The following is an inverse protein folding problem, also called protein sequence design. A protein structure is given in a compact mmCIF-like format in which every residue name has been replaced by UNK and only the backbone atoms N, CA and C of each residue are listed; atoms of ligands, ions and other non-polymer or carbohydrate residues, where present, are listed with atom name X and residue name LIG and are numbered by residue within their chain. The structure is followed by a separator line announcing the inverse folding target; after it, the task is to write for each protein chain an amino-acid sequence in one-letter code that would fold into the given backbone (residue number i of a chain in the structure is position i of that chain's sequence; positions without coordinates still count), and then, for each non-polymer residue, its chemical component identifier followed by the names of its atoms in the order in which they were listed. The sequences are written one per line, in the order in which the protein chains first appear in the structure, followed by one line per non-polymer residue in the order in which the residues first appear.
data_IF_928659676297
#
_entry.id   IF_928659676297
#
_cell.length_a   1.000
_cell.length_b   1.000
_cell.length_c   1.000
_cell.angle_alpha   90.00
_cell.angle_beta   90.00
_cell.angle_gamma   90.00
#
_symmetry.space_group_name_H-M   'P 1'
#
loop_
_entity.id
_entity.type
_entity.pdbx_description
1 polymer ?
#
# COMPACT_ATOMS: atom_id res chain seq x y z
N UNK A 1 -7.94 10.28 -44.24
CA UNK A 1 -7.76 11.13 -42.95
C UNK A 1 -6.30 10.24 -42.42
N UNK A 2 -5.12 11.10 -42.60
CA UNK A 2 -3.78 10.67 -42.35
C UNK A 2 -3.36 10.02 -40.89
N UNK A 3 -2.60 9.17 -40.46
CA UNK A 3 -2.32 8.82 -39.72
C UNK A 3 -1.79 9.85 -38.42
N UNK A 4 -1.36 10.67 -38.80
CA UNK A 4 -1.25 11.87 -37.64
C UNK A 4 -2.33 12.88 -37.79
N UNK A 5 -3.69 12.67 -38.00
CA UNK A 5 -4.54 13.23 -37.87
C UNK A 5 -5.34 12.63 -36.76
N UNK A 6 -5.34 10.97 -36.52
CA UNK A 6 -5.94 10.64 -35.71
C UNK A 6 -5.01 10.66 -34.64
N UNK A 7 -3.88 10.89 -34.04
CA UNK A 7 -3.54 10.97 -33.27
C UNK A 7 -3.69 12.29 -32.29
N UNK A 8 -3.89 13.67 -32.96
CA UNK A 8 -3.64 15.12 -32.71
C UNK A 8 -5.13 14.68 -32.36
N UNK A 9 -6.30 14.77 -33.00
CA UNK A 9 -7.73 14.21 -32.43
C UNK A 9 -8.22 13.78 -31.43
N UNK A 10 -6.97 12.45 -30.70
CA UNK A 10 -7.51 12.01 -29.35
C UNK A 10 -6.30 12.03 -28.85
N UNK A 11 -5.92 13.23 -27.62
CA UNK A 11 -4.91 13.21 -26.57
C UNK A 11 -4.15 12.06 -26.12
N UNK A 12 -5.03 10.95 -25.74
CA UNK A 12 -5.57 10.29 -24.89
C UNK A 12 -4.97 8.90 -25.89
N UNK A 13 -4.87 8.92 -27.19
CA UNK A 13 -4.24 7.53 -28.11
C UNK A 13 -2.94 7.95 -28.29
N UNK A 14 -2.62 6.95 -27.84
CA UNK A 14 -1.13 6.34 -27.73
C UNK A 14 -0.09 6.73 -26.45
N UNK A 15 -1.15 6.92 -25.71
CA UNK A 15 0.00 6.59 -24.08
C UNK A 15 -0.55 5.11 -23.48
N UNK A 16 0.82 4.52 -22.89
CA UNK A 16 0.59 3.47 -22.25
C UNK A 16 -0.42 3.15 -21.59
N UNK A 17 -1.16 2.31 -21.12
CA UNK A 17 -1.56 1.94 -19.75
C UNK A 17 -1.01 2.21 -18.22
N UNK A 18 0.69 2.37 -18.93
CA UNK A 18 1.58 1.93 -17.72
C UNK A 18 2.09 3.85 -17.39
N UNK A 19 1.68 4.86 -17.82
CA UNK A 19 1.85 5.85 -17.45
C UNK A 19 1.43 5.77 -15.91
N UNK A 20 2.50 6.27 -15.20
CA UNK A 20 2.66 7.21 -13.61
C UNK A 20 2.60 8.43 -13.55
N UNK A 21 1.26 8.53 -13.76
CA UNK A 21 0.79 9.91 -13.49
C UNK A 21 0.86 10.23 -11.70
N UNK A 22 0.89 11.37 -11.75
CA UNK A 22 0.89 12.01 -10.06
C UNK A 22 -0.78 11.70 -9.63
N UNK A 23 -0.38 10.54 -8.26
CA UNK A 23 -1.60 10.61 -7.55
C UNK A 23 -1.89 12.01 -7.23
N UNK A 24 -3.23 12.56 -7.94
CA UNK A 24 -3.99 13.30 -7.05
C UNK A 24 -5.41 12.90 -5.68
N UNK A 25 -4.77 13.87 -4.72
CA UNK A 25 -5.71 13.21 -3.75
C UNK A 25 -6.70 14.64 -2.55
N UNK A 26 -7.97 14.49 -2.57
CA UNK A 26 -8.55 15.65 -1.81
C UNK A 26 -7.79 15.58 -0.64
N UNK A 27 -7.78 16.70 0.82
CA UNK A 27 -7.07 16.53 1.74
C UNK A 27 -8.38 17.75 2.62
N UNK A 28 -8.94 17.13 3.32
CA UNK A 28 -9.81 17.71 4.23
C UNK A 28 -9.24 18.25 5.49
N UNK A 29 -8.81 19.60 5.77
CA UNK A 29 -8.60 20.15 6.34
C UNK A 29 -9.33 20.36 7.39
N UNK A 30 -10.30 20.36 7.41
CA UNK A 30 -11.44 21.23 8.37
C UNK A 30 -12.86 20.24 7.43
N UNK A 31 -13.46 20.29 8.65
CA UNK A 31 -15.14 19.71 8.49
C UNK A 31 -16.06 20.98 7.41
N UNK A 32 -15.79 21.28 7.07
CA UNK A 32 -16.39 22.63 5.80
C UNK A 32 -17.33 22.25 4.66
N UNK A 33 -18.35 23.02 4.56
CA UNK A 33 -19.21 22.83 3.02
C UNK A 33 -18.30 22.87 1.85
N UNK A 34 -17.99 21.81 0.68
CA UNK A 34 -17.36 22.40 -0.27
C UNK A 34 -17.67 23.54 -0.73
N UNK A 35 -16.64 24.49 -1.10
CA UNK A 35 -16.41 25.64 -1.16
C UNK A 35 -16.38 25.79 -3.04
N UNK A 36 -15.77 24.89 -3.57
CA UNK A 36 -15.73 24.11 -5.03
C UNK A 36 -17.24 24.29 -5.73
N UNK A 37 -17.54 24.76 -7.05
CA UNK A 37 -18.35 24.45 -7.52
C UNK A 37 -17.99 23.56 -9.24
N UNK A 38 -18.23 22.49 -9.67
CA UNK A 38 -18.06 22.04 -10.50
C UNK A 38 -19.05 22.08 -12.09
N UNK A 39 -18.53 22.01 -12.99
CA UNK A 39 -19.95 21.74 -13.87
C UNK A 39 -19.70 20.58 -13.73
N UNK A 40 -21.91 19.95 -14.38
CA UNK A 40 -22.29 18.94 -14.00
C UNK A 40 -21.81 17.88 -15.40
N UNK A 41 -21.31 17.00 -15.41
CA UNK A 41 -21.00 16.03 -16.00
C UNK A 41 -21.90 15.34 -16.92
N UNK A 42 -21.63 15.20 -18.21
CA UNK A 42 -23.04 14.48 -18.95
C UNK A 42 -23.12 13.06 -18.55
N UNK A 43 -24.76 13.18 -18.61
CA UNK A 43 -25.10 11.81 -18.02
C UNK A 43 -24.71 10.36 -18.56
N UNK A 44 -23.47 10.30 -17.87
CA UNK A 44 -23.18 8.71 -17.84
C UNK A 44 -23.04 7.81 -16.72
N UNK A 45 -23.33 6.41 -16.59
CA UNK A 45 -23.36 5.79 -15.53
C UNK A 45 -21.98 5.78 -14.79
N UNK A 46 -21.36 6.53 -14.62
CA UNK A 46 -20.34 6.90 -13.46
C UNK A 46 -20.01 6.24 -12.62
N UNK A 47 -20.72 4.86 -12.24
CA UNK A 47 -20.37 3.66 -11.52
C UNK A 47 -18.92 3.17 -11.60
N UNK A 48 -17.89 3.23 -11.16
CA UNK A 48 -16.72 2.46 -11.21
C UNK A 48 -16.62 1.07 -11.26
N UNK A 49 -17.93 0.20 -11.99
CA UNK A 49 -17.95 -0.99 -11.57
C UNK A 49 -16.46 -1.98 -11.77
N UNK A 50 -15.67 -1.66 -12.83
CA UNK A 50 -14.41 -2.23 -13.42
C UNK A 50 -13.64 -2.46 -11.73
N UNK A 51 -13.32 -0.85 -11.53
CA UNK A 51 -12.75 -1.10 -9.91
C UNK A 51 -12.85 -2.25 -8.91
N UNK A 52 -14.82 -1.46 -8.78
CA UNK A 52 -15.40 -2.59 -7.36
C UNK A 52 -14.94 -3.87 -8.09
N UNK A 53 -15.24 -4.29 -8.99
CA UNK A 53 -14.78 -5.84 -9.61
C UNK A 53 -13.61 -6.19 -9.33
N UNK A 54 -12.84 -5.18 -9.67
CA UNK A 54 -10.82 -5.52 -9.31
C UNK A 54 -11.03 -5.89 -7.63
N UNK A 55 -11.33 -4.86 -6.64
CA UNK A 55 -11.10 -5.15 -5.43
C UNK A 55 -11.89 -6.27 -4.91
N UNK A 56 -13.04 -6.84 -5.40
CA UNK A 56 -13.95 -7.45 -5.13
C UNK A 56 -13.58 -8.93 -5.61
N UNK A 57 -12.11 -9.49 -6.69
CA UNK A 57 -11.57 -10.30 -6.58
C UNK A 57 -10.13 -10.15 -6.09
N UNK A 58 -9.63 -9.02 -5.88
CA UNK A 58 -8.74 -8.96 -4.65
C UNK A 58 -9.23 -9.35 -3.14
N UNK A 59 -10.56 -9.18 -2.86
CA UNK A 59 -11.36 -9.30 -1.30
C UNK A 59 -11.46 -11.08 -1.69
N UNK A 60 -11.64 -12.06 -2.68
CA UNK A 60 -11.65 -13.46 -2.98
C UNK A 60 -10.53 -13.93 -2.60
N UNK A 61 -9.21 -13.38 -3.50
CA UNK A 61 -7.97 -13.89 -3.02
C UNK A 61 -7.38 -14.06 -1.55
N UNK A 62 -7.92 -12.48 -1.61
CA UNK A 62 -7.29 -12.64 -0.09
C UNK A 62 -8.09 -13.15 1.17
N UNK A 63 -9.61 -13.30 0.99
CA UNK A 63 -10.17 -14.21 2.06
C UNK A 63 -9.83 -15.46 1.92
N UNK A 64 -9.17 -16.03 0.70
CA UNK A 64 -9.01 -17.10 0.88
C UNK A 64 -7.05 -17.97 1.16
N UNK A 65 -6.95 -16.64 1.40
CA UNK A 65 -5.39 -16.64 1.86
C UNK A 65 -5.53 -17.07 2.95
N UNK A 66 -6.25 -15.60 3.79
CA UNK A 66 -6.26 -15.76 5.30
C UNK A 66 -7.24 -17.20 5.53
N UNK A 67 -8.01 -17.91 5.23
CA UNK A 67 -8.59 -19.46 5.28
C UNK A 67 -7.42 -20.73 5.46
N UNK A 68 -6.45 -20.37 4.78
CA UNK A 68 -5.69 -21.27 5.16
C UNK A 68 -4.54 -20.77 6.05
N UNK A 69 -4.26 -19.12 6.16
CA UNK A 69 -3.57 -19.04 7.26
C UNK A 69 -3.95 -19.26 8.66
N UNK A 70 -5.59 -18.88 8.84
CA UNK A 70 -6.35 -19.17 10.07
C UNK A 70 -7.80 -20.10 9.60
N UNK A 71 -7.49 -20.72 9.65
CA UNK A 71 -8.35 -22.25 9.84
C UNK A 71 -9.60 -21.61 10.55
N UNK A 72 -10.69 -21.87 9.99
CA UNK A 72 -12.14 -21.53 10.49
C UNK A 72 -13.34 -22.17 10.03
N UNK A 73 -14.32 -22.60 11.06
CA UNK A 73 -15.59 -22.86 10.72
C UNK A 73 -16.62 -22.17 9.61
N UNK A 74 -16.17 -20.75 10.49
CA UNK A 74 -17.01 -19.33 9.58
C UNK A 74 -16.75 -19.00 8.07
N UNK A 75 -18.09 -18.46 7.81
CA UNK A 75 -18.01 -18.40 6.25
C UNK A 75 -17.08 -17.06 6.07
N UNK A 76 -16.34 -17.35 4.74
CA UNK A 76 -15.09 -16.84 4.23
C UNK A 76 -15.41 -15.19 4.51
N UNK A 77 -16.78 -14.65 4.43
CA UNK A 77 -17.46 -13.56 4.46
C UNK A 77 -17.78 -12.80 6.17
N UNK A 78 -17.40 -13.42 6.62
CA UNK A 78 -18.51 -13.65 8.38
C UNK A 78 -17.72 -13.02 9.10
N UNK A 79 -18.17 -11.84 9.81
CA UNK A 79 -18.02 -10.97 10.57
C UNK A 79 -16.96 -12.04 12.29
N UNK A 80 -17.57 -13.05 12.40
CA UNK A 80 -17.00 -13.83 13.07
C UNK A 80 -15.74 -14.30 12.34
N UNK A 81 -15.00 -14.12 11.51
CA UNK A 81 -13.79 -15.21 10.97
C UNK A 81 -12.63 -13.33 11.34
N UNK A 82 -13.26 -12.43 11.17
CA UNK A 82 -12.15 -10.83 11.51
C UNK A 82 -11.94 -11.72 13.25
N UNK A 83 -12.49 -12.21 13.93
CA UNK A 83 -12.63 -12.77 15.53
C UNK A 83 -11.82 -13.09 15.54
N UNK A 84 -11.48 -14.31 14.91
CA UNK A 84 -9.81 -15.20 15.10
C UNK A 84 -8.91 -15.07 14.58
N UNK A 85 -8.61 -13.72 13.36
CA UNK A 85 -7.42 -13.79 13.57
C UNK A 85 -6.93 -13.29 14.56
N UNK A 86 -5.73 -13.79 14.71
CA UNK A 86 -4.75 -13.29 15.94
C UNK A 86 -4.27 -11.48 16.09
N UNK A 87 -5.00 -11.14 17.00
CA UNK A 87 -4.43 -9.12 17.28
C UNK A 87 -3.44 -8.96 17.75
N UNK A 88 -2.35 -9.60 17.41
CA UNK A 88 -0.96 -9.80 18.81
C UNK A 88 -0.21 -8.87 17.94
N UNK A 89 0.03 -8.39 17.10
CA UNK A 89 0.83 -7.42 16.20
C UNK A 89 0.12 -6.30 15.46
N UNK A 90 0.56 -5.32 15.20
CA UNK A 90 0.02 -4.39 13.99
C UNK A 90 -0.60 -4.58 12.77
N UNK A 91 0.01 -5.19 12.07
CA UNK A 91 0.13 -6.44 10.87
C UNK A 91 -1.34 -6.83 10.87
N UNK A 92 -1.52 -7.62 11.92
CA UNK A 92 -2.47 -8.81 12.10
C UNK A 92 -4.13 -7.58 12.25
N UNK A 93 -3.76 -6.47 13.06
CA UNK A 93 -5.03 -5.65 13.32
C UNK A 93 -5.36 -4.74 11.92
N UNK A 94 -4.26 -4.32 11.38
CA UNK A 94 -4.33 -3.96 9.91
C UNK A 94 -5.14 -4.79 8.94
N UNK A 95 -4.50 -5.88 8.72
CA UNK A 95 -5.23 -6.80 8.10
C UNK A 95 -6.72 -7.38 8.28
N UNK A 96 -6.83 -7.18 9.72
CA UNK A 96 -8.35 -7.08 10.38
C UNK A 96 -9.27 -6.18 9.82
N UNK A 97 -9.02 -5.12 10.12
CA UNK A 97 -9.88 -4.00 9.68
C UNK A 97 -9.63 -4.18 7.66
N UNK A 98 -8.80 -4.37 7.47
CA UNK A 98 -9.25 -4.62 5.82
C UNK A 98 -9.87 -5.40 4.90
N UNK A 99 -9.62 -6.53 6.10
CA UNK A 99 -11.20 -8.06 5.37
C UNK A 99 -12.46 -7.33 5.63
N UNK A 100 -12.30 -6.78 6.87
CA UNK A 100 -13.79 -5.89 6.95
C UNK A 100 -13.99 -5.06 5.64
N UNK A 101 -13.30 -4.23 5.38
CA UNK A 101 -13.83 -3.27 4.19
C UNK A 101 -14.21 -3.88 2.99
N UNK A 102 -12.78 -5.15 2.50
CA UNK A 102 -13.16 -6.34 1.80
C UNK A 102 -14.32 -6.78 1.38
N UNK A 103 -14.83 -7.08 2.60
CA UNK A 103 -16.24 -8.00 2.91
C UNK A 103 -17.24 -7.28 2.86
N UNK A 104 -17.52 -5.93 2.60
CA UNK A 104 -18.17 -5.19 2.43
C UNK A 104 -18.58 -5.32 0.77
N UNK A 105 -17.74 -4.54 0.15
CA UNK A 105 -17.06 -4.52 -1.19
C UNK A 105 -17.60 -6.20 -1.96
N UNK A 106 -16.90 -7.23 -1.44
CA UNK A 106 -17.61 -8.41 -1.81
C UNK A 106 -19.28 -8.91 -1.93
N UNK A 107 -19.49 -8.30 -0.46
CA UNK A 107 -20.83 -8.60 -0.48
C UNK A 107 -21.74 -8.17 -0.94
N UNK A 108 -21.60 -6.61 -1.22
CA UNK A 108 -22.51 -5.57 -2.15
C UNK A 108 -22.04 -6.03 -3.13
N UNK A 109 -21.04 -6.21 -4.21
CA UNK A 109 -21.11 -5.90 -5.04
C UNK A 109 -21.63 -7.95 -6.16
N UNK A 110 -21.88 -8.62 -5.11
CA UNK A 110 -22.46 -9.93 -6.04
C UNK A 110 -23.24 -10.48 -5.29
N UNK A 111 -24.22 -9.57 -4.09
CA UNK A 111 -25.26 -10.15 -3.58
C UNK A 111 -26.79 -9.20 -4.14
N UNK A 112 -27.66 -10.13 -4.87
CA UNK A 112 -28.83 -9.18 -5.17
C UNK A 112 -29.86 -7.86 -4.60
N UNK A 113 -29.45 -8.33 -2.80
CA UNK A 113 -29.52 -6.72 -2.27
C UNK A 113 -28.48 -5.74 -2.14
N UNK A 114 -27.24 -6.16 -2.94
CA UNK A 114 -26.51 -4.86 -2.95
C UNK A 114 -26.21 -4.08 -3.70
N UNK A 115 -26.56 -2.57 -4.00
CA UNK A 115 -26.27 -1.71 -4.41
C UNK A 115 -25.22 -0.83 -4.79
N UNK A 116 -24.78 -0.48 -5.58
CA UNK A 116 -23.60 0.11 -5.86
C UNK A 116 -24.00 1.50 -6.88
N UNK A 117 -23.73 2.89 -6.35
CA UNK A 117 -24.29 4.02 -6.97
C UNK A 117 -22.93 4.99 -6.93
N UNK A 118 -22.77 5.93 -7.66
CA UNK A 118 -21.81 7.18 -7.78
C UNK A 118 -21.89 8.52 -7.52
N UNK A 119 -21.56 9.33 -6.75
CA UNK A 119 -22.51 10.41 -5.97
C UNK A 119 -21.47 11.52 -6.10
N UNK A 120 -20.92 12.53 -6.76
CA UNK A 120 -20.21 13.77 -6.16
C UNK A 120 -18.54 12.92 -6.42
N UNK A 121 -18.28 12.08 -6.67
CA UNK A 121 -16.49 11.36 -6.91
C UNK A 121 -16.56 10.08 -5.44
N UNK A 122 -17.83 9.90 -5.10
CA UNK A 122 -17.58 9.20 -4.01
C UNK A 122 -18.36 7.73 -3.98
N UNK A 123 -18.04 6.70 -4.65
CA UNK A 123 -18.35 5.65 -4.43
C UNK A 123 -19.21 4.86 -3.48
N UNK A 124 -20.78 4.41 -3.62
CA UNK A 124 -21.24 3.83 -2.49
C UNK A 124 -21.95 3.02 -2.61
N UNK A 125 -21.27 1.94 -1.68
CA UNK A 125 -21.74 0.23 -1.72
C UNK A 125 -22.77 0.21 -0.80
N UNK A 126 -23.98 -0.21 -0.69
CA UNK A 126 -25.15 -0.62 0.37
C UNK A 126 -25.58 -1.75 -0.17
N UNK A 127 -26.01 -2.22 1.16
CA UNK A 127 -27.21 -3.36 1.03
C UNK A 127 -27.40 -3.82 2.72
N UNK A 128 -28.65 -4.52 2.61
CA UNK A 128 -29.42 -5.52 3.39
C UNK A 128 -29.45 -6.77 3.41
N UNK A 129 -28.33 -7.15 3.59
CA UNK A 129 -27.45 -8.67 3.79
C UNK A 129 -27.54 -9.24 4.80
N UNK A 130 -28.52 -10.45 4.54
CA UNK A 130 -27.91 -11.48 6.41
C UNK A 130 -28.70 -10.92 7.19
N UNK A 131 -29.45 -9.91 7.12
CA UNK A 131 -30.36 -9.46 8.42
C UNK A 131 -29.13 -8.08 8.66
N UNK A 132 -28.29 -7.42 8.02
CA UNK A 132 -27.13 -6.70 8.13
C UNK A 132 -27.28 -5.85 7.66
N UNK A 133 -26.88 -4.22 7.96
CA UNK A 133 -26.85 -3.53 7.27
C UNK A 133 -25.41 -2.95 6.73
N UNK A 134 -24.87 -3.29 5.64
CA UNK A 134 -23.52 -3.37 5.17
C UNK A 134 -23.50 -1.60 4.25
N UNK A 135 -22.59 -0.45 4.85
CA UNK A 135 -22.18 0.33 4.26
C UNK A 135 -20.91 0.80 3.64
N UNK A 136 -20.79 0.90 3.08
CA UNK A 136 -19.22 1.83 2.73
C UNK A 136 -19.37 2.84 1.23
N UNK A 137 -18.97 4.13 1.66
CA UNK A 137 -18.96 5.58 0.47
C UNK A 137 -17.42 5.70 0.69
N UNK A 138 -16.85 5.37 -0.32
CA UNK A 138 -15.49 5.88 -0.45
C UNK A 138 -15.34 6.14 -1.97
N UNK A 139 -14.09 6.82 -1.90
CA UNK A 139 -13.40 7.31 -3.41
C UNK A 139 -13.08 6.33 -4.05
N UNK A 140 -12.98 6.87 -5.74
CA UNK A 140 -12.89 5.95 -6.61
C UNK A 140 -11.14 5.36 -6.22
N UNK A 141 -10.21 6.31 -6.10
CA UNK A 141 -8.91 6.05 -5.56
C UNK A 141 -8.59 5.29 -4.29
N UNK A 142 -9.50 5.41 -3.31
CA UNK A 142 -9.67 4.49 -2.47
C UNK A 142 -9.88 3.00 -2.41
N UNK A 143 -10.73 2.64 -3.56
CA UNK A 143 -10.81 1.16 -4.35
C UNK A 143 -9.41 0.98 -4.71
N UNK A 144 -8.95 1.65 -5.67
CA UNK A 144 -7.45 1.14 -6.17
C UNK A 144 -6.15 1.22 -5.14
N UNK A 145 -6.16 2.32 -4.04
CA UNK A 145 -5.63 1.48 -2.75
C UNK A 145 -6.44 0.41 -1.65
N UNK A 146 -7.65 -0.09 -1.79
CA UNK A 146 -7.96 -1.61 -1.51
C UNK A 146 -7.20 -2.20 -2.24
N UNK A 147 -6.87 -2.16 -3.61
CA UNK A 147 -6.49 -3.49 -4.59
C UNK A 147 -4.97 -3.33 -4.12
N UNK A 148 -4.17 -2.13 -4.20
CA UNK A 148 -2.95 -1.87 -4.40
C UNK A 148 -2.70 -2.81 -2.91
N UNK A 149 -2.98 -2.31 -1.63
CA UNK A 149 -2.71 -2.75 -0.58
C UNK A 149 -3.21 -4.28 -0.19
N UNK A 150 -3.75 -5.03 -0.79
CA UNK A 150 -3.95 -6.48 -0.99
C UNK A 150 -2.66 -7.06 -1.90
N UNK A 151 -2.72 -6.61 -3.09
CA UNK A 151 -0.78 -7.03 -3.79
C UNK A 151 -0.05 -6.84 -3.03
N UNK A 152 0.27 -5.72 -2.09
CA UNK A 152 1.32 -5.13 -1.61
C UNK A 152 1.51 -6.53 -0.15
N UNK A 153 0.62 -6.42 0.09
CA UNK A 153 0.33 -7.76 1.59
C UNK A 153 0.51 -9.02 0.98
N UNK A 154 0.21 -9.52 -0.26
CA UNK A 154 0.61 -10.73 -0.55
C UNK A 154 2.39 -10.82 -1.05
N UNK A 155 2.89 -9.56 -1.82
CA UNK A 155 4.37 -9.40 -2.18
C UNK A 155 4.95 -9.25 -1.11
N UNK A 156 4.73 -9.08 -0.12
CA UNK A 156 5.18 -8.42 1.01
C UNK A 156 5.76 -10.26 1.86
N UNK A 157 4.57 -11.23 1.62
CA UNK A 157 4.91 -12.27 2.29
C UNK A 157 5.58 -13.06 2.56
N UNK A 158 6.48 -12.36 1.19
CA UNK A 158 7.51 -13.70 0.08
C UNK A 158 8.70 -12.55 -0.24
N UNK A 159 8.65 -11.58 0.49
CA UNK A 159 9.58 -10.44 0.01
C UNK A 159 11.16 -10.43 1.00
N UNK A 160 11.84 -10.12 0.75
CA UNK A 160 13.17 -9.60 1.68
C UNK A 160 12.70 -8.55 2.79
N UNK A 161 12.14 -8.24 2.95
CA UNK A 161 11.81 -6.58 3.84
C UNK A 161 11.50 -7.84 5.29
N UNK A 162 12.23 -6.51 6.24
CA UNK A 162 11.93 -6.54 7.46
C UNK A 162 10.48 -6.51 7.87
N UNK A 163 9.64 -7.27 9.16
CA UNK A 163 8.26 -7.08 9.54
C UNK A 163 7.72 -5.79 10.09
N UNK A 164 9.64 -4.49 10.46
CA UNK A 164 9.21 -3.57 10.70
C UNK A 164 8.67 -2.73 9.58
N UNK A 165 9.49 -3.11 8.19
CA UNK A 165 9.10 -2.24 7.35
C UNK A 165 7.72 -2.82 6.77
N UNK A 166 7.34 -4.11 6.37
CA UNK A 166 6.22 -4.36 6.55
C UNK A 166 4.65 -3.31 6.93
N UNK A 167 5.01 -3.64 8.38
CA UNK A 167 3.92 -2.89 9.49
C UNK A 167 4.02 -1.27 8.99
N UNK A 168 5.09 -0.41 8.50
CA UNK A 168 5.08 0.56 8.54
C UNK A 168 4.53 0.83 7.26
N UNK A 169 4.41 0.09 6.16
CA UNK A 169 4.16 -0.04 4.87
C UNK A 169 2.31 -0.12 4.75
N UNK A 170 2.08 -1.06 5.51
CA UNK A 170 0.67 -1.31 5.99
C UNK A 170 -0.07 -0.63 7.06
N UNK A 171 1.02 0.31 7.77
CA UNK A 171 0.07 1.55 8.28
C UNK A 171 -0.16 2.26 7.23
N UNK A 172 0.60 3.10 6.31
CA UNK A 172 0.20 4.09 5.50
C UNK A 172 -0.75 4.09 4.54
N UNK A 173 -0.97 2.63 4.09
CA UNK A 173 -1.74 1.77 3.19
C UNK A 173 -3.00 2.32 3.64
N UNK A 174 -3.04 1.68 4.89
CA UNK A 174 -4.38 1.81 5.93
C UNK A 174 -4.90 2.68 6.14
N UNK A 175 -3.81 3.95 6.00
CA UNK A 175 -4.10 5.07 6.74
C UNK A 175 -4.56 6.28 5.91
N UNK A 176 -4.22 5.41 4.60
CA UNK A 176 -4.10 6.48 3.40
C UNK A 176 -6.08 5.56 2.94
N UNK A 177 -6.41 4.79 3.04
CA UNK A 177 -7.52 4.17 2.63
C UNK A 177 -8.48 4.90 3.59
N UNK A 178 -8.50 4.99 4.87
CA UNK A 178 -9.10 5.03 5.44
C UNK A 178 -9.81 6.94 5.53
N UNK A 179 -8.86 7.94 4.79
CA UNK A 179 -9.08 8.64 4.40
C UNK A 179 -9.68 8.87 3.21
N UNK A 180 -10.46 7.74 2.25
CA UNK A 180 -10.27 8.26 1.20
C UNK A 180 -11.94 7.40 1.68
N UNK A 181 -12.52 6.76 2.92
CA UNK A 181 -13.50 6.52 3.35
C UNK A 181 -14.16 7.04 4.16
N UNK A 182 -15.48 8.00 3.04
CA UNK A 182 -16.64 8.66 3.90
C UNK A 182 -17.22 8.03 5.05
N UNK A 183 -17.79 6.86 4.75
CA UNK A 183 -18.78 6.13 5.29
C UNK A 183 -17.97 4.95 5.43
N UNK A 184 -18.56 3.98 6.93
CA UNK A 184 -18.37 2.43 6.84
C UNK A 184 -19.01 2.07 8.01
N UNK A 185 -20.00 1.07 7.81
CA UNK A 185 -20.87 0.48 8.74
C UNK A 185 -20.92 -1.32 8.38
N UNK A 186 -20.28 -1.98 9.06
CA UNK A 186 -20.57 -3.42 9.06
C UNK A 186 -21.19 -3.95 10.40
N UNK A 187 -22.12 -4.60 10.31
CA UNK A 187 -23.06 -4.56 11.66
C UNK A 187 -22.98 -3.88 12.78
N UNK A 188 -23.11 -2.24 12.56
CA UNK A 188 -22.86 -1.34 13.69
C UNK A 188 -21.69 -1.44 14.45
N UNK A 189 -20.73 -1.72 13.48
CA UNK A 189 -19.30 -1.39 14.21
C UNK A 189 -18.86 -0.09 13.33
N UNK A 190 -17.99 0.02 14.02
CA UNK A 190 -16.70 1.44 13.38
C UNK A 190 -15.61 0.89 12.68
N UNK A 191 -14.97 0.92 11.71
CA UNK A 191 -13.63 0.89 11.73
C UNK A 191 -12.81 1.35 12.71
N UNK A 192 -11.79 0.48 13.20
CA UNK A 192 -10.77 0.96 13.74
C UNK A 192 -9.68 1.46 13.16
N UNK A 193 -9.27 2.80 13.60
CA UNK A 193 -8.23 3.95 13.36
C UNK A 193 -6.51 3.32 14.49
N UNK A 194 -5.69 3.33 13.87
CA UNK A 194 -4.53 2.92 14.27
C UNK A 194 -3.45 4.35 14.46
N UNK A 195 -2.96 4.48 15.20
CA UNK A 195 -2.29 5.42 15.42
C UNK A 195 -0.76 5.38 14.44
N UNK A 196 -0.25 6.46 13.44
CA UNK A 196 0.95 5.88 12.73
C UNK A 196 1.86 6.32 14.29
N UNK A 197 3.00 5.49 13.72
CA UNK A 197 4.58 5.81 15.16
C UNK A 197 5.09 6.89 14.47
N UNK A 198 5.28 6.51 12.97
CA UNK A 198 6.11 8.01 12.49
C UNK A 198 5.57 7.38 11.07
N UNK A 199 6.29 8.75 10.17
CA UNK A 199 5.74 8.92 8.81
C UNK A 199 6.43 8.35 8.06
N UNK A 200 6.05 7.25 7.46
CA UNK A 200 7.07 6.45 5.89
C UNK A 200 6.30 7.16 4.94
N UNK A 201 7.40 7.30 3.79
CA UNK A 201 6.88 7.59 2.26
C UNK A 201 6.57 5.92 2.19
N UNK A 202 5.21 5.64 1.18
CA UNK A 202 5.06 4.75 0.32
C UNK A 202 4.94 4.56 -1.35
N UNK A 203 4.86 6.07 -1.47
CA UNK A 203 4.67 6.29 -2.82
C UNK A 203 5.98 6.24 -3.94
N UNK A 204 6.99 6.59 -3.41
CA UNK A 204 8.08 6.90 -3.73
C UNK A 204 9.79 6.15 -3.06
N UNK A 205 10.18 4.92 -3.54
CA UNK A 205 11.36 4.83 -2.42
C UNK A 205 12.37 4.62 -3.46
N UNK A 206 13.84 4.87 -2.66
CA UNK A 206 15.26 4.92 -3.42
C UNK A 206 15.40 3.51 -2.99
N UNK A 207 16.59 2.77 -3.43
CA UNK A 207 17.43 1.69 -3.16
C UNK A 207 18.37 2.09 -2.86
N UNK A 208 19.48 1.88 -2.02
CA UNK A 208 20.84 2.05 -2.14
C UNK A 208 21.67 0.97 -1.27
N UNK A 209 22.19 -0.35 -2.11
CA UNK A 209 22.94 -0.88 -1.91
C UNK A 209 24.91 -0.70 -1.72
N UNK A 210 25.07 0.43 -1.56
CA UNK A 210 26.66 0.89 -1.24
C UNK A 210 26.38 2.04 -0.24
N UNK A 211 25.80 1.73 1.10
CA UNK A 211 25.91 3.26 2.15
C UNK A 211 26.63 3.22 2.90
N UNK A 212 27.48 4.13 2.95
CA UNK A 212 28.98 3.82 3.89
C UNK A 212 28.31 3.85 4.96
N UNK A 213 28.20 3.25 5.98
CA UNK A 213 28.12 3.34 7.58
C UNK A 213 29.43 2.82 8.76
N UNK A 214 29.31 3.65 9.45
CA UNK A 214 30.29 3.31 10.75
C UNK A 214 29.82 2.94 12.12
N UNK A 215 30.46 2.19 13.05
CA UNK A 215 29.96 1.76 13.96
C UNK A 215 30.74 2.67 15.32
N UNK A 216 29.76 3.79 16.07
CA UNK A 216 30.66 4.57 17.08
C UNK A 216 29.44 4.69 17.78
N UNK A 217 29.83 4.38 19.26
CA UNK A 217 28.87 4.83 20.26
C UNK A 217 28.08 3.71 20.75
N UNK A 218 28.07 2.56 20.06
CA UNK A 218 26.74 1.76 20.22
C UNK A 218 25.60 1.87 19.21
N UNK A 219 26.06 2.65 18.10
CA UNK A 219 25.14 3.09 17.00
C UNK A 219 25.71 2.89 15.87
N UNK A 220 25.09 2.61 14.52
CA UNK A 220 25.45 2.39 13.19
C UNK A 220 24.88 4.46 12.64
N UNK A 221 26.47 4.91 12.61
CA UNK A 221 26.08 5.77 11.79
C UNK A 221 26.43 5.60 10.14
N UNK A 222 25.06 6.46 9.31
CA UNK A 222 25.40 6.12 8.11
C UNK A 222 25.45 7.85 7.24
N UNK A 223 26.56 7.61 6.22
CA UNK A 223 27.15 9.01 5.75
C UNK A 223 26.17 9.38 4.44
N UNK A 224 24.79 10.59 4.86
CA UNK A 224 24.05 10.78 4.04
C UNK A 224 24.13 12.27 3.72
N UNK A 225 24.69 12.41 2.66
CA UNK A 225 24.91 13.51 1.84
C UNK A 225 23.71 14.91 2.21
N UNK A 226 24.29 16.04 2.54
CA UNK A 226 23.01 16.81 2.83
C UNK A 226 21.81 17.17 1.67
N UNK A 227 21.62 16.89 0.45
CA UNK A 227 20.52 16.80 -0.20
C UNK A 227 19.88 15.70 -0.21
N UNK A 228 20.28 14.07 0.16
CA UNK A 228 19.78 13.32 0.86
C UNK A 228 18.89 12.94 1.93
N UNK A 229 19.15 13.84 2.91
CA UNK A 229 18.71 13.92 4.59
C UNK A 229 17.43 14.04 4.94
N UNK A 230 16.30 15.05 3.61
CA UNK A 230 15.32 15.11 3.44
C UNK A 230 14.48 13.82 3.77
N UNK A 231 13.94 13.01 4.54
CA UNK A 231 12.69 11.38 4.07
C UNK A 231 12.11 12.09 3.39
N UNK A 232 11.50 12.48 3.62
CA UNK A 232 9.88 12.83 2.87
C UNK A 232 10.28 13.58 1.94
N UNK A 233 11.59 13.65 0.91
CA UNK A 233 11.62 13.73 -0.48
C UNK A 233 12.72 12.61 -1.01
N UNK A 234 13.33 12.44 -0.23
CA UNK A 234 14.34 11.17 -0.44
C UNK A 234 14.39 10.05 0.63
N UNK A 235 13.09 9.15 0.32
CA UNK A 235 12.98 7.61 1.11
C UNK A 235 13.56 6.80 0.57
N UNK A 236 14.92 6.68 1.07
CA UNK A 236 15.87 5.89 0.83
C UNK A 236 15.87 4.55 1.92
N UNK A 237 16.00 3.72 1.02
CA UNK A 237 16.25 1.76 2.06
C UNK A 237 17.87 1.42 1.00
N UNK A 238 18.43 1.61 2.87
CA UNK A 238 19.76 1.24 3.24
C UNK A 238 19.40 -0.08 2.85
N UNK A 239 20.29 -1.17 1.47
CA UNK A 239 20.73 -2.06 2.08
C UNK A 239 22.04 -2.55 2.13
N UNK A 240 22.57 -2.88 3.30
CA UNK A 240 23.44 -3.15 4.34
C UNK A 240 23.60 -3.86 5.04
N UNK A 241 25.14 -5.03 4.77
CA UNK A 241 25.47 -5.84 5.92
C UNK A 241 26.17 -5.35 7.14
N UNK A 242 25.23 -5.68 8.30
CA UNK A 242 26.10 -4.78 9.72
C UNK A 242 26.08 -6.13 10.59
N UNK A 243 27.14 -6.49 11.53
CA UNK A 243 26.66 -7.75 12.17
C UNK A 243 26.93 -8.98 11.92
N UNK A 244 27.17 -8.96 10.27
CA UNK A 244 27.09 -10.57 9.68
C UNK A 244 25.80 -10.71 9.16
N UNK A 245 24.70 -9.87 9.44
CA UNK A 245 23.15 -9.62 8.54
C UNK A 245 23.20 -8.75 7.54
N UNK A 246 22.57 -8.95 6.59
CA UNK A 246 21.74 -8.37 6.14
C UNK A 246 20.49 -7.44 6.69
N UNK A 247 20.64 -5.85 6.44
CA UNK A 247 19.10 -5.28 7.27
C UNK A 247 19.09 -4.14 6.18
N UNK A 248 17.96 -4.22 6.07
CA UNK A 248 16.90 -2.91 5.07
C UNK A 248 16.51 -2.12 5.69
N UNK A 249 17.54 -0.62 6.22
CA UNK A 249 17.08 0.41 7.11
C UNK A 249 16.56 1.33 6.08
N UNK A 250 15.68 1.55 6.37
CA UNK A 250 14.68 3.01 5.78
C UNK A 250 15.09 3.91 6.60
N UNK A 251 15.63 5.41 5.55
CA UNK A 251 15.90 6.26 6.21
C UNK A 251 15.05 7.07 6.81
N UNK A 252 14.03 6.74 7.41
CA UNK A 252 12.83 7.22 7.71
C UNK A 252 13.11 6.33 9.65
N UNK A 253 13.73 5.45 9.65
CA UNK A 253 14.35 4.82 10.96
C UNK A 253 15.60 5.26 11.03
N UNK A 254 15.96 6.42 11.31
CA UNK A 254 17.01 6.67 11.22
C UNK A 254 16.94 8.07 12.05
N UNK A 255 17.77 8.60 13.38
CA UNK A 255 17.90 9.81 13.75
C UNK A 255 18.82 10.46 13.74
N UNK A 256 18.93 11.75 12.94
CA UNK A 256 20.07 12.13 12.31
C UNK A 256 21.43 11.65 11.59
N UNK A 257 20.49 10.25 11.00
CA UNK A 257 21.22 9.70 9.98
C UNK A 257 21.89 8.40 11.25
N UNK A 258 21.50 8.38 12.20
CA UNK A 258 22.42 7.01 12.95
C UNK A 258 20.98 6.29 13.28
N UNK A 259 21.41 4.69 13.79
CA UNK A 259 20.57 3.99 14.43
C UNK A 259 21.09 3.43 15.27
N UNK A 260 20.51 2.95 16.74
CA UNK A 260 21.13 2.41 17.37
C UNK A 260 21.23 1.24 17.33
N UNK A 261 22.35 -0.02 17.50
CA UNK A 261 22.34 -1.19 17.25
C UNK A 261 21.31 -2.00 18.25
N UNK A 262 20.84 -2.01 19.59
CA UNK A 262 19.77 -2.79 20.07
C UNK A 262 18.41 -2.59 19.05
N UNK A 263 18.41 -1.57 17.73
CA UNK A 263 17.29 -1.44 17.35
C UNK A 263 17.51 -2.21 15.87
N UNK A 264 18.87 -2.61 15.51
CA UNK A 264 18.71 -3.45 14.60
C UNK A 264 18.12 -4.72 14.03
N UNK A 265 18.13 -5.59 15.27
CA UNK A 265 17.37 -6.96 14.45
C UNK A 265 16.00 -6.54 13.69
N UNK A 266 14.79 -5.22 14.70
CA UNK A 266 13.77 -5.11 13.69
C UNK A 266 14.21 -5.04 12.45
N UNK A 267 15.04 -4.16 11.69
CA UNK A 267 14.90 -4.04 10.54
C UNK A 267 16.30 -5.01 9.96
N UNK A 268 16.30 -6.27 10.31
CA UNK A 268 17.13 -7.36 9.69
C UNK A 268 16.10 -8.07 8.50
N UNK A 269 16.82 -8.05 7.52
CA UNK A 269 16.01 -8.67 6.31
C UNK A 269 15.48 -10.44 6.35
N UNK A 270 14.68 -10.54 5.58
CA UNK A 270 14.12 -11.85 5.71
C UNK A 270 14.69 -12.83 4.57
N UNK A 271 16.06 -13.48 4.59
CA UNK A 271 16.63 -13.84 3.80
C UNK A 271 17.07 -15.24 4.52
N UNK A 272 17.67 -16.32 3.03
CA UNK A 272 17.85 -17.88 3.61
C UNK A 272 19.44 -17.98 4.81
N UNK A 273 20.08 -17.27 3.93
CA UNK A 273 21.77 -16.98 4.62
C UNK A 273 21.55 -16.27 5.41
N UNK A 274 20.88 -15.15 6.00
CA UNK A 274 20.96 -13.64 6.39
C UNK A 274 21.77 -12.69 5.67
N UNK A 275 22.56 -12.99 4.94
CA UNK A 275 23.04 -11.74 4.04
C UNK A 275 23.05 -11.46 2.52
N UNK A 276 22.16 -12.99 1.74
CA UNK A 276 22.09 -12.21 0.24
C UNK A 276 20.66 -11.84 -0.37
N UNK A 277 20.05 -10.67 -0.87
CA UNK A 277 19.01 -10.47 -1.35
C UNK A 277 18.49 -11.87 -2.65
N UNK A 278 17.30 -11.99 -2.52
CA UNK A 278 17.10 -12.93 -3.62
C UNK A 278 17.09 -12.37 -4.84
N UNK A 279 17.17 -13.61 -6.16
CA UNK A 279 17.39 -13.10 -7.16
C UNK A 279 16.69 -12.15 -7.86
N UNK A 280 15.52 -11.69 -7.33
CA UNK A 280 14.33 -11.02 -8.28
C UNK A 280 14.83 -9.80 -7.57
N UNK A 281 15.46 -9.14 -6.79
CA UNK A 281 16.20 -7.83 -6.63
C UNK A 281 17.39 -7.62 -7.82
N UNK A 282 18.02 -8.44 -8.30
CA UNK A 282 19.08 -8.11 -9.14
C UNK A 282 19.07 -6.97 -10.38
N UNK A 283 17.51 -6.92 -10.52
CA UNK A 283 17.31 -5.57 -11.94
C UNK A 283 17.01 -4.06 -10.72
N UNK A 284 17.06 -4.58 -10.07
CA UNK A 284 17.09 -2.96 -9.15
C UNK A 284 18.35 -2.83 -8.81
N UNK A 285 19.35 -3.06 -8.70
CA UNK A 285 20.63 -3.22 -8.73
C UNK A 285 21.85 -3.40 -9.75
N UNK A 286 21.28 -3.37 -10.74
CA UNK A 286 22.03 -4.10 -11.82
C UNK A 286 22.92 -2.59 -12.17
N UNK A 287 24.30 -2.76 -12.14
CA UNK A 287 25.19 -1.83 -12.31
C UNK A 287 26.21 -2.35 -13.48
N UNK A 288 26.31 -1.75 -14.58
CA UNK A 288 27.44 -1.83 -15.48
C UNK A 288 28.94 -2.51 -14.95
N UNK A 289 28.88 -3.87 -15.03
CA UNK A 289 30.81 -4.32 -14.24
C UNK A 289 31.20 -3.73 -15.00
N UNK A 290 32.17 -2.80 -14.34
CA UNK A 290 33.55 -2.00 -15.68
C UNK A 290 34.65 -3.12 -15.73
N UNK A 291 34.09 -3.54 -17.16
CA UNK A 291 36.08 -4.43 -17.18
C UNK A 291 36.69 -3.66 -17.08
N UNK A 292 37.73 -3.57 -16.16
CA UNK A 292 39.18 -3.08 -16.27
C UNK A 292 39.86 -3.92 -17.58
N UNK A 293 40.40 -3.27 -18.53
CA UNK A 293 40.87 -3.39 -19.65
C UNK A 293 40.35 -3.53 -21.23
N UNK A 294 39.26 -3.31 -20.81
CA UNK A 294 38.12 -2.94 -22.50
C UNK A 294 39.40 -1.58 -23.17
N UNK A 295 39.60 -1.91 -24.29
CA UNK A 295 40.23 -0.64 -24.98
C UNK A 295 38.88 -0.02 -25.23
N UNK A 296 39.49 1.58 -24.80
CA UNK A 296 38.26 2.80 -25.24
C UNK A 296 38.33 2.62 -26.89
N UNK A 297 37.23 2.47 -27.52
CA UNK A 297 36.65 2.67 -28.69
C UNK A 297 36.39 4.23 -28.92
#
# INVERSE_FOLDING_TARGET
MGFTQKLIVHPSIGWSKNLRLPEYRQVELYTKRKALDFLEPPAHDDTPFDRIAAVARAALVFEAALAELYPSEHPLTSWARCKEIPKTSQTEKIICELHRILRIVRKVAFHPHGHADMRDGVVCLNGAIDKVALSLEITAVGLDLLETMVAYWFDARDSAYPEAYVEAMLAEYFGDVVAEIKRFSDEDRILYQFRRRAPFNRHFRFDCDNPKATFEDGKALFEIGERYRDPARYAIDFFVVLEDALHIIPVEALEHGAIARDRLPKWRARTLDSVSLPASFRTRFAREKIVVGQPMT
#
